data_IF_145238072937
#
_entry.id   IF_145238072937
#
_cell.length_a   1.000
_cell.length_b   1.000
_cell.length_c   1.000
_cell.angle_alpha   90.00
_cell.angle_beta   90.00
_cell.angle_gamma   90.00
#
_symmetry.space_group_name_H-M   'P 1'
#
loop_
_entity.id
_entity.type
_entity.pdbx_description
1 polymer ?
#
# COMPACT_ATOMS: atom_id res chain seq x y z
N UNK A 1 -8.44 -21.82 8.12
CA UNK A 1 -7.26 -21.41 9.65
C UNK A 1 -7.53 -20.68 9.98
N UNK A 2 -7.54 -20.20 11.37
CA UNK A 2 -7.52 -19.15 12.05
C UNK A 2 -6.14 -18.88 12.77
N UNK A 3 -5.23 -17.66 12.47
CA UNK A 3 -4.13 -17.74 13.08
C UNK A 3 -4.30 -16.43 13.98
N UNK A 4 -3.20 -16.87 14.84
CA UNK A 4 -3.04 -15.58 16.48
C UNK A 4 -1.72 -15.25 16.14
N UNK A 5 -1.13 -13.72 16.75
CA UNK A 5 0.11 -13.85 17.62
C UNK A 5 0.14 -14.06 19.27
N UNK A 6 0.44 -14.59 19.96
CA UNK A 6 0.69 -14.29 21.31
C UNK A 6 1.42 -13.17 21.67
N UNK A 7 0.67 -12.82 22.96
CA UNK A 7 1.64 -11.84 23.49
C UNK A 7 2.83 -12.74 24.33
N UNK A 8 4.14 -12.20 23.90
CA UNK A 8 5.25 -13.18 24.30
C UNK A 8 5.23 -12.49 26.38
N UNK A 9 4.46 -11.91 26.61
CA UNK A 9 4.83 -11.22 28.10
C UNK A 9 3.80 -11.84 28.88
N UNK A 10 2.38 -11.87 28.22
CA UNK A 10 1.37 -12.42 28.78
C UNK A 10 0.15 -13.71 28.52
N UNK A 11 0.78 -14.18 27.50
CA UNK A 11 0.42 -15.25 26.41
C UNK A 11 -0.78 -14.50 25.27
N UNK A 12 -1.44 -13.90 26.01
CA UNK A 12 -2.29 -13.34 25.17
C UNK A 12 -2.70 -13.08 23.64
N UNK A 13 -4.05 -13.94 23.36
CA UNK A 13 -3.41 -14.16 21.69
C UNK A 13 -4.67 -13.24 20.67
N UNK A 14 -3.76 -12.83 19.58
CA UNK A 14 -4.38 -11.47 18.91
C UNK A 14 -4.66 -12.12 17.68
N UNK A 15 -5.42 -11.61 17.03
CA UNK A 15 -5.90 -11.57 15.52
C UNK A 15 -5.56 -10.53 14.76
N UNK A 16 -4.45 -9.58 14.96
CA UNK A 16 -4.11 -8.34 14.32
C UNK A 16 -2.66 -8.29 15.07
N UNK A 17 -1.46 -7.53 14.25
CA UNK A 17 -0.99 -6.72 14.95
C UNK A 17 -0.62 -5.63 15.54
N UNK A 18 -1.84 -4.70 15.00
CA UNK A 18 -2.36 -3.77 15.68
C UNK A 18 -2.81 -3.69 16.80
N UNK A 19 -3.85 -4.62 17.13
CA UNK A 19 -3.99 -5.14 18.25
C UNK A 19 -3.32 -5.68 18.92
N UNK A 20 -2.37 -6.01 18.92
CA UNK A 20 -1.09 -6.46 19.64
C UNK A 20 -0.18 -5.83 20.04
N UNK A 21 0.08 -4.58 19.36
CA UNK A 21 0.62 -3.34 19.30
C UNK A 21 0.20 -2.58 20.87
N UNK A 22 -1.10 -2.42 20.06
CA UNK A 22 -2.20 -1.60 21.45
C UNK A 22 -2.25 -2.26 22.85
N UNK A 23 -1.98 -3.71 22.31
CA UNK A 23 -1.47 -3.87 23.85
C UNK A 23 -0.77 -3.91 24.63
N UNK A 24 0.50 -4.05 23.86
CA UNK A 24 1.89 -3.90 24.68
C UNK A 24 2.05 -2.62 24.88
N UNK A 25 1.47 -1.80 24.45
CA UNK A 25 1.26 -0.04 24.85
C UNK A 25 0.40 -0.03 25.86
N UNK A 26 -0.15 -0.59 26.16
CA UNK A 26 -1.12 -0.10 27.03
C UNK A 26 -0.86 -1.18 28.69
N UNK A 27 -0.29 -2.77 28.30
CA UNK A 27 -0.33 -3.56 29.53
C UNK A 27 1.37 -3.42 29.84
N UNK A 28 2.26 -3.17 28.67
CA UNK A 28 3.49 -3.24 29.30
C UNK A 28 4.60 -2.57 29.17
N UNK A 29 4.03 -1.19 28.76
CA UNK A 29 5.06 -0.46 29.00
C UNK A 29 6.62 -0.52 28.03
N UNK A 30 6.39 -1.21 26.91
CA UNK A 30 7.92 -1.04 26.37
C UNK A 30 7.59 -1.17 25.26
N UNK A 31 8.87 -0.57 24.39
CA UNK A 31 9.06 0.09 23.27
C UNK A 31 9.10 -1.13 22.00
N UNK A 32 9.30 -2.30 21.94
CA UNK A 32 10.33 -2.96 20.94
C UNK A 32 9.18 -4.26 20.87
N UNK A 33 8.03 -4.42 19.60
CA UNK A 33 7.85 -5.62 19.47
C UNK A 33 8.59 -6.04 18.46
N UNK A 34 9.54 -6.78 18.73
CA UNK A 34 10.50 -6.71 17.69
C UNK A 34 9.99 -7.66 16.73
N UNK A 35 9.23 -8.88 17.01
CA UNK A 35 8.82 -9.66 16.24
C UNK A 35 7.92 -10.58 16.33
N UNK A 36 6.59 -10.01 16.02
CA UNK A 36 5.29 -10.68 16.28
C UNK A 36 4.93 -12.38 15.54
N UNK A 37 5.39 -13.61 15.55
CA UNK A 37 5.06 -14.64 14.72
C UNK A 37 3.14 -14.91 15.18
N UNK A 38 2.75 -15.22 14.09
CA UNK A 38 1.43 -15.80 14.07
C UNK A 38 1.74 -17.24 13.60
N UNK A 39 1.00 -17.84 14.65
CA UNK A 39 0.81 -18.91 15.04
C UNK A 39 -0.76 -19.66 14.38
N UNK A 40 -0.01 -21.31 13.94
CA UNK A 40 -1.98 -21.28 13.69
C UNK A 40 -2.55 -21.91 14.82
N UNK A 41 -3.40 -22.78 14.64
CA UNK A 41 -4.07 -23.50 15.54
C UNK A 41 -3.39 -24.78 16.71
N UNK A 42 -2.69 -25.24 15.57
CA UNK A 42 -1.62 -26.17 16.09
C UNK A 42 -0.33 -25.67 17.08
N UNK A 43 -0.47 -24.53 17.22
CA UNK A 43 0.79 -23.45 17.54
C UNK A 43 2.14 -23.20 16.84
N UNK A 44 1.71 -23.71 15.43
CA UNK A 44 2.90 -24.11 14.16
C UNK A 44 2.65 -22.62 13.85
N UNK A 45 4.46 -22.01 13.28
CA UNK A 45 4.53 -20.82 13.02
C UNK A 45 4.40 -20.65 11.80
N UNK A 46 3.63 -19.98 11.39
CA UNK A 46 3.14 -19.41 10.13
C UNK A 46 4.86 -18.97 8.98
N UNK A 47 4.87 -19.37 7.69
CA UNK A 47 5.59 -18.81 7.06
C UNK A 47 5.49 -17.71 6.71
N UNK A 48 6.23 -16.46 6.68
CA UNK A 48 5.59 -15.55 6.43
C UNK A 48 6.58 -14.99 5.37
N UNK A 49 6.36 -14.31 4.28
CA UNK A 49 7.45 -13.85 3.00
C UNK A 49 8.38 -12.90 3.89
N UNK A 50 9.88 -13.50 3.86
CA UNK A 50 10.75 -12.55 4.24
C UNK A 50 11.35 -11.63 3.37
N UNK A 51 11.70 -10.17 4.18
CA UNK A 51 12.18 -9.32 3.45
C UNK A 51 14.04 -9.73 2.77
N UNK A 52 14.09 -9.52 1.58
CA UNK A 52 15.02 -9.39 0.46
C UNK A 52 15.44 -8.94 -0.16
N UNK A 53 16.83 -7.94 -0.30
CA UNK A 53 16.90 -6.97 -1.54
C UNK A 53 17.25 -7.95 -2.69
N UNK A 54 16.61 -7.72 -3.80
CA UNK A 54 16.61 -8.26 -5.37
C UNK A 54 18.52 -7.87 -5.57
N UNK A 55 18.59 -8.70 -6.37
CA UNK A 55 20.03 -8.75 -6.88
C UNK A 55 20.09 -7.94 -8.44
N UNK A 56 21.10 -7.28 -8.82
CA UNK A 56 21.56 -6.24 -9.66
C UNK A 56 20.28 -6.77 -11.14
N UNK A 57 20.50 -7.76 -11.39
CA UNK A 57 20.43 -8.26 -12.78
C UNK A 57 18.91 -8.17 -13.14
N UNK A 58 17.77 -8.54 -11.66
CA UNK A 58 16.46 -8.20 -11.84
C UNK A 58 15.72 -6.92 -11.31
N UNK A 59 16.85 -5.93 -10.98
CA UNK A 59 16.37 -4.89 -10.99
C UNK A 59 15.93 -3.42 -11.56
N UNK A 60 16.29 -4.15 -12.92
CA UNK A 60 15.38 -3.12 -14.30
C UNK A 60 14.06 -3.67 -14.58
N UNK A 61 13.80 -5.10 -14.60
CA UNK A 61 12.60 -5.52 -14.45
C UNK A 61 11.33 -5.03 -13.19
N UNK A 62 12.22 -5.34 -12.15
CA UNK A 62 11.50 -4.59 -10.84
C UNK A 62 11.25 -3.02 -11.05
N UNK A 63 11.75 -2.56 -11.40
CA UNK A 63 11.89 -0.59 -11.42
C UNK A 63 10.57 -1.10 -12.73
N UNK A 64 10.40 -1.22 -13.60
CA UNK A 64 9.74 -1.07 -14.29
C UNK A 64 7.94 -1.90 -13.74
N UNK A 65 8.10 -2.67 -13.27
CA UNK A 65 7.08 -2.94 -12.63
C UNK A 65 6.12 -2.07 -11.41
N UNK A 66 7.19 -1.49 -10.84
CA UNK A 66 6.90 -0.30 -9.57
C UNK A 66 6.59 1.12 -10.69
N UNK A 67 7.24 0.97 -11.87
CA UNK A 67 6.44 2.05 -12.60
C UNK A 67 5.08 1.89 -13.38
N UNK A 68 4.68 0.84 -13.15
CA UNK A 68 3.37 0.49 -13.82
C UNK A 68 2.22 0.27 -12.76
N UNK A 69 3.19 0.60 -11.19
CA UNK A 69 1.94 0.46 -10.29
C UNK A 69 1.69 1.85 -9.69
N UNK A 70 2.90 2.97 -10.25
CA UNK A 70 2.65 4.12 -10.16
C UNK A 70 1.93 4.72 -10.47
N UNK A 71 1.87 4.32 -11.79
CA UNK A 71 0.66 4.89 -13.21
C UNK A 71 -0.75 4.47 -12.81
N UNK A 72 -0.92 3.23 -11.94
CA UNK A 72 -2.01 2.76 -11.75
C UNK A 72 -2.58 3.29 -10.45
N UNK A 73 -1.58 4.19 -9.08
CA UNK A 73 -1.95 4.73 -8.27
C UNK A 73 -2.62 6.12 -8.76
N UNK A 74 -1.46 6.50 -9.45
CA UNK A 74 -1.90 8.15 -10.02
C UNK A 74 -3.35 7.86 -11.05
N UNK A 75 -3.64 7.27 -11.91
CA UNK A 75 -4.56 6.79 -12.55
C UNK A 75 -6.12 6.40 -11.45
N UNK A 76 -5.87 6.24 -10.00
CA UNK A 76 -6.92 6.22 -8.87
C UNK A 76 -7.66 7.63 -8.32
N UNK A 77 -6.92 8.87 -8.71
CA UNK A 77 -7.21 10.53 -8.02
C UNK A 77 -7.88 10.85 -8.92
N UNK A 78 -8.58 10.29 -10.24
CA UNK A 78 -9.72 11.00 -11.38
C UNK A 78 -11.03 11.02 -10.53
N UNK A 79 -11.48 12.46 -10.70
CA UNK A 79 -12.58 12.85 -9.92
C UNK A 79 -14.22 12.33 -10.04
N UNK A 80 -14.55 11.68 -10.79
CA UNK A 80 -15.65 11.34 -11.17
C UNK A 80 -16.56 10.49 -10.17
N UNK A 81 -16.02 10.33 -9.27
CA UNK A 81 -16.73 9.41 -7.72
C UNK A 81 -16.53 10.03 -6.15
N UNK A 82 -16.98 9.43 -5.12
CA UNK A 82 -16.74 10.43 -4.16
C UNK A 82 -15.86 9.51 -3.60
N UNK A 83 -15.03 10.06 -2.62
CA UNK A 83 -13.85 9.37 -1.70
C UNK A 83 -14.06 7.74 -1.45
N UNK A 84 -13.33 6.89 -1.67
CA UNK A 84 -13.56 5.67 -2.03
C UNK A 84 -11.93 4.39 -0.98
N UNK A 85 -12.07 3.39 -0.94
CA UNK A 85 -10.96 2.82 -1.12
C UNK A 85 -10.99 1.87 -1.99
N UNK A 86 -9.31 2.29 -2.76
CA UNK A 86 -9.19 2.25 -3.87
C UNK A 86 -8.42 0.23 -3.68
N UNK A 87 -8.44 0.01 -4.96
CA UNK A 87 -7.69 -1.43 -4.95
C UNK A 87 -6.76 -1.32 -6.45
N UNK A 88 -5.62 -1.59 -6.02
CA UNK A 88 -4.93 -2.16 -6.96
C UNK A 88 -4.12 -3.50 -7.63
N UNK A 89 -4.66 -4.41 -8.03
CA UNK A 89 -4.62 -5.56 -8.30
C UNK A 89 -3.42 -5.78 -9.34
N UNK A 90 -2.11 -6.18 -8.49
CA UNK A 90 -1.25 -6.86 -9.46
C UNK A 90 -0.85 -8.57 -9.66
N UNK A 91 -1.18 -9.09 -10.54
CA UNK A 91 -1.58 -10.63 -10.94
C UNK A 91 -0.03 -10.86 -11.39
N UNK A 92 0.24 -12.54 -10.99
CA UNK A 92 1.91 -13.11 -11.19
C UNK A 92 3.01 -12.15 -10.75
N UNK A 93 2.40 -11.72 -9.79
CA UNK A 93 4.07 -11.02 -8.98
C UNK A 93 5.36 -12.03 -8.68
N UNK A 94 6.20 -11.66 -9.08
CA UNK A 94 7.43 -12.16 -8.18
C UNK A 94 7.64 -12.49 -7.02
N UNK A 95 8.08 -13.54 -5.92
CA UNK A 95 7.87 -13.53 -4.84
C UNK A 95 9.35 -12.65 -4.08
N UNK A 96 10.24 -12.92 -5.23
CA UNK A 96 11.44 -11.69 -5.12
C UNK A 96 11.23 -10.19 -4.89
N UNK A 97 9.89 -9.91 -5.87
CA UNK A 97 9.28 -8.15 -6.14
C UNK A 97 8.86 -7.89 -4.85
N UNK A 98 8.17 -8.75 -3.85
CA UNK A 98 7.11 -8.54 -3.03
C UNK A 98 8.48 -8.76 -1.83
N UNK A 99 9.26 -9.81 -1.95
CA UNK A 99 10.60 -9.70 -0.63
C UNK A 99 11.26 -8.62 -0.57
N UNK A 100 11.82 -7.91 -1.64
CA UNK A 100 12.05 -6.70 -1.96
C UNK A 100 11.79 -5.28 -1.65
N UNK A 101 9.98 -5.29 -1.83
CA UNK A 101 9.38 -4.00 -1.81
C UNK A 101 9.21 -4.22 0.14
N UNK A 102 9.06 -5.39 0.86
CA UNK A 102 8.71 -5.42 2.22
C UNK A 102 10.64 -5.08 2.48
N UNK A 103 11.82 -5.36 2.26
CA UNK A 103 12.70 -4.97 2.70
C UNK A 103 12.67 -3.19 2.21
N UNK A 104 12.33 -2.82 1.08
CA UNK A 104 12.55 -1.32 1.06
C UNK A 104 11.50 -0.32 2.10
N UNK A 105 10.74 -1.09 2.40
CA UNK A 105 9.69 -0.51 3.81
C UNK A 105 10.28 -0.77 5.45
N UNK A 106 11.00 -1.51 5.21
CA UNK A 106 11.95 -1.55 6.74
C UNK A 106 11.27 -2.64 7.02
N UNK A 107 11.37 -3.70 6.85
CA UNK A 107 10.52 -5.06 7.01
C UNK A 107 9.42 -5.13 7.73
N UNK A 108 8.38 -4.11 7.36
CA UNK A 108 7.19 -4.08 8.40
C UNK A 108 6.37 -5.20 8.71
N UNK A 109 6.34 -5.52 10.52
CA UNK A 109 5.53 -5.96 10.79
C UNK A 109 4.08 -6.79 10.43
N UNK A 110 4.03 -8.19 9.87
CA UNK A 110 2.23 -8.80 8.89
C UNK A 110 1.26 -8.17 10.53
N UNK A 111 0.06 -7.70 10.39
CA UNK A 111 -0.66 -7.18 10.74
C UNK A 111 -1.41 -8.63 10.87
N UNK A 112 -2.22 -9.07 9.75
CA UNK A 112 -2.87 -10.35 9.71
C UNK A 112 -2.39 -11.46 8.84
N UNK A 113 -2.73 -12.61 9.23
CA UNK A 113 -2.94 -14.30 8.58
C UNK A 113 -4.45 -14.65 8.24
N UNK A 114 -4.55 -14.70 7.06
CA UNK A 114 -5.64 -15.96 6.66
C UNK A 114 -5.99 -16.42 5.73
N UNK A 115 -6.21 -17.95 6.00
CA UNK A 115 -6.49 -18.19 4.69
C UNK A 115 -8.09 -18.23 4.56
N UNK A 116 -8.36 -16.92 3.15
CA UNK A 116 -9.41 -17.35 2.74
C UNK A 116 -10.24 -17.28 1.61
N UNK A 117 -10.80 -17.91 1.59
CA UNK A 117 -11.43 -17.88 -0.16
C UNK A 117 -11.26 -16.63 -0.86
N UNK A 118 -10.62 -17.07 -2.25
CA UNK A 118 -10.23 -16.34 -3.30
C UNK A 118 -11.29 -17.12 -4.48
N UNK A 119 -12.17 -16.02 -4.51
CA UNK A 119 -13.52 -16.35 -5.70
C UNK A 119 -13.12 -15.23 -6.75
N UNK A 120 -12.35 -14.57 -7.19
CA UNK A 120 -11.87 -13.73 -8.22
C UNK A 120 -11.58 -13.54 -9.15
N UNK A 121 -11.68 -13.94 -10.43
CA UNK A 121 -11.38 -14.63 -11.71
C UNK A 121 -9.55 -13.71 -11.50
N UNK A 122 -8.42 -14.61 -11.61
CA UNK A 122 -8.24 -16.26 -12.03
C UNK A 122 -8.97 -16.53 -10.93
N UNK A 123 -9.40 -18.02 -10.80
CA UNK A 123 -9.69 -18.71 -9.54
C UNK A 123 -8.84 -19.95 -9.64
N UNK A 124 -7.75 -19.98 -9.36
CA UNK A 124 -6.63 -21.42 -9.29
C UNK A 124 -6.71 -21.89 -8.20
N UNK A 125 -7.25 -21.21 -6.82
CA UNK A 125 -7.55 -22.16 -5.73
C UNK A 125 -8.91 -21.45 -5.05
N UNK A 126 -9.41 -22.18 -4.36
CA UNK A 126 -10.57 -21.90 -3.65
C UNK A 126 -10.28 -21.08 -2.43
N UNK A 127 -9.20 -21.91 -1.72
CA UNK A 127 -8.63 -20.92 -0.43
C UNK A 127 -7.61 -21.49 -0.46
N UNK A 128 -6.79 -19.59 -0.35
CA UNK A 128 -5.30 -19.56 -0.12
C UNK A 128 -5.28 -18.49 0.81
N UNK A 129 -3.76 -18.56 1.52
CA UNK A 129 -3.46 -17.82 2.48
C UNK A 129 -2.93 -16.28 1.89
N UNK A 130 -3.38 -15.71 2.59
CA UNK A 130 -3.24 -13.89 2.60
C UNK A 130 -2.76 -13.54 3.88
N UNK A 131 -1.40 -12.73 3.72
CA UNK A 131 -0.58 -11.90 4.37
C UNK A 131 -1.04 -10.29 4.36
N UNK A 132 -1.50 -9.82 5.22
CA UNK A 132 -1.99 -8.25 5.29
C UNK A 132 -0.65 -7.61 6.11
N UNK A 133 -0.05 -6.48 5.17
CA UNK A 133 0.76 -5.46 5.84
C UNK A 133 0.26 -4.09 6.14
N UNK A 134 -0.18 -3.41 7.16
CA UNK A 134 -0.64 -2.30 7.46
C UNK A 134 0.62 -1.31 7.78
N UNK A 135 0.31 -0.11 6.49
CA UNK A 135 1.41 0.57 6.63
C UNK A 135 0.73 2.41 7.05
N UNK A 136 1.23 3.01 7.40
CA UNK A 136 0.41 4.43 8.18
C UNK A 136 1.14 5.59 8.13
N UNK A 137 2.27 5.36 7.17
CA UNK A 137 3.67 6.29 6.74
C UNK A 137 3.35 6.94 5.33
N UNK A 138 2.84 8.08 5.00
CA UNK A 138 2.96 8.11 3.35
C UNK A 138 4.71 8.48 2.80
N UNK A 139 5.17 8.98 3.90
CA UNK A 139 6.47 9.22 3.29
C UNK A 139 7.31 7.61 2.75
N UNK A 140 7.15 6.65 3.65
CA UNK A 140 7.58 5.53 3.24
C UNK A 140 7.06 4.77 2.11
N UNK A 141 5.94 4.93 1.97
CA UNK A 141 5.77 4.75 0.41
C UNK A 141 5.96 5.47 -0.27
N UNK A 142 6.14 7.10 -0.12
CA UNK A 142 6.62 7.42 -1.36
C UNK A 142 7.89 6.98 -1.46
N UNK A 143 9.14 7.35 -0.61
CA UNK A 143 10.58 6.81 -1.22
C UNK A 143 10.47 5.16 -1.45
N UNK A 144 9.63 3.92 -1.48
CA UNK A 144 9.19 2.85 -2.18
C UNK A 144 9.04 3.19 -3.46
N UNK A 145 8.15 3.93 -3.82
CA UNK A 145 7.30 4.38 -4.93
C UNK A 145 8.24 5.05 -6.18
N UNK A 146 9.58 5.95 -5.77
CA UNK A 146 10.30 7.01 -6.24
C UNK A 146 11.68 6.27 -6.12
N UNK A 147 11.71 4.98 -5.98
CA UNK A 147 13.10 4.49 -6.56
C UNK A 147 13.02 3.90 -7.49
N UNK A 148 12.13 4.39 -8.30
CA UNK A 148 11.89 4.51 -9.97
C UNK A 148 11.89 5.85 -10.97
N UNK A 149 12.43 5.73 -11.66
CA UNK A 149 12.68 7.18 -12.70
C UNK A 149 11.51 7.24 -13.51
N UNK A 150 10.69 6.07 -13.58
CA UNK A 150 10.35 6.28 -15.17
C UNK A 150 8.84 7.58 -14.95
N UNK A 151 7.87 7.19 -13.65
CA UNK A 151 7.31 8.21 -13.43
C UNK A 151 7.13 8.99 -12.18
N UNK A 152 6.82 10.03 -12.04
CA UNK A 152 6.51 10.90 -11.31
C UNK A 152 5.36 10.11 -10.61
N UNK A 153 5.79 10.52 -8.60
CA UNK A 153 4.48 9.58 -7.76
C UNK A 153 3.79 10.79 -7.52
N UNK A 154 2.46 10.88 -7.81
CA UNK A 154 1.74 12.29 -7.49
C UNK A 154 0.73 11.56 -6.40
N UNK A 155 0.79 11.42 -4.90
CA UNK A 155 -0.22 11.70 -4.03
C UNK A 155 -1.30 12.38 -4.13
N UNK A 156 -1.49 13.54 -5.07
CA UNK A 156 -2.81 14.35 -4.72
C UNK A 156 -2.50 14.83 -6.52
N UNK A 157 -4.18 15.50 -6.84
CA UNK A 157 -4.48 16.06 -8.19
C UNK A 157 -5.43 16.96 -7.78
N UNK A 158 -5.54 18.13 -8.43
CA UNK A 158 -6.83 18.83 -8.50
C UNK A 158 -7.18 18.99 -9.94
N UNK A 159 -8.72 19.17 -10.07
CA UNK A 159 -9.15 19.05 -10.82
C UNK A 159 -10.25 20.51 -11.18
N UNK A 160 -10.39 20.23 -12.66
CA UNK A 160 -11.62 21.34 -12.89
C UNK A 160 -12.90 21.03 -13.67
N UNK A 161 -13.69 20.33 -12.54
CA UNK A 161 -14.93 19.35 -13.42
C UNK A 161 -14.53 18.08 -13.61
N UNK A 162 -14.02 17.88 -14.58
CA UNK A 162 -13.23 15.97 -15.21
C UNK A 162 -11.78 16.41 -14.97
N UNK A 163 -11.13 17.81 -15.44
CA UNK A 163 -9.97 17.67 -16.51
C UNK A 163 -9.11 17.98 -15.07
N UNK A 164 -8.14 17.69 -15.36
CA UNK A 164 -6.84 17.77 -14.57
C UNK A 164 -6.05 18.87 -14.65
N UNK A 165 -5.89 19.58 -13.24
CA UNK A 165 -5.08 20.84 -13.88
C UNK A 165 -4.09 20.77 -12.82
N UNK A 166 -3.04 21.77 -13.17
CA UNK A 166 -1.73 21.58 -12.75
C UNK A 166 -1.76 22.40 -11.21
N UNK A 167 -1.19 21.87 -9.91
CA UNK A 167 -0.93 22.17 -8.73
C UNK A 167 0.56 23.34 -8.80
N UNK A 168 -0.22 24.65 -8.58
CA UNK A 168 0.93 25.65 -9.28
C UNK A 168 2.27 25.90 -8.47
N UNK A 169 1.38 25.44 -6.73
CA UNK A 169 2.35 25.03 -5.95
C UNK A 169 3.43 24.47 -5.53
N UNK A 170 3.37 23.00 -6.60
CA UNK A 170 4.50 22.50 -6.51
C UNK A 170 5.29 22.38 -7.99
N UNK A 171 5.23 23.63 -8.73
CA UNK A 171 5.65 23.82 -10.02
C UNK A 171 6.81 24.58 -9.54
N UNK A 172 7.94 24.53 -10.55
CA UNK A 172 9.00 25.43 -10.37
C UNK A 172 9.06 26.94 -10.63
N UNK A 173 9.84 27.54 -10.42
CA UNK A 173 9.54 29.17 -11.15
C UNK A 173 9.30 29.32 -12.10
N UNK A 174 9.43 28.82 -13.29
CA UNK A 174 9.71 28.93 -14.55
C UNK A 174 8.71 28.44 -15.20
N UNK A 175 7.84 26.99 -14.64
CA UNK A 175 7.07 26.59 -15.46
C UNK A 175 5.63 27.23 -14.65
N UNK A 176 5.71 27.68 -13.43
CA UNK A 176 4.63 28.60 -13.20
C UNK A 176 4.47 29.83 -13.95
N UNK A 177 5.95 30.40 -14.02
CA UNK A 177 5.85 31.59 -14.96
C UNK A 177 4.85 31.21 -16.56
N UNK A 178 5.90 30.01 -17.06
CA UNK A 178 5.26 29.89 -18.53
C UNK A 178 3.55 29.48 -18.03
N UNK A 179 3.46 28.93 -17.06
CA UNK A 179 1.81 28.42 -17.01
C UNK A 179 1.01 30.09 -17.03
N UNK A 180 1.65 30.95 -16.29
CA UNK A 180 0.58 32.37 -15.83
C UNK A 180 0.36 33.24 -16.94
N UNK A 181 1.67 32.84 -18.02
CA UNK A 181 1.66 33.55 -18.98
C UNK A 181 0.42 32.85 -19.99
N UNK A 182 0.30 31.48 -20.18
CA UNK A 182 -0.64 30.93 -21.41
C UNK A 182 -1.58 30.98 -20.62
N UNK A 183 -2.07 30.85 -18.87
CA UNK A 183 -3.11 31.32 -18.13
C UNK A 183 -3.59 33.54 -18.47
N UNK A 184 -2.88 33.85 -18.56
CA UNK A 184 -3.29 35.13 -19.18
C UNK A 184 -3.97 35.35 -20.45
N UNK A 185 -4.36 34.51 -21.32
CA UNK A 185 -4.62 34.78 -22.47
C UNK A 185 -5.94 33.47 -22.44
N UNK A 186 -6.37 32.96 -21.22
CA UNK A 186 -7.32 31.89 -21.15
C UNK A 186 -8.49 32.00 -19.92
N UNK A 187 -9.65 31.90 -20.18
CA UNK A 187 -10.87 32.03 -19.10
C UNK A 187 -10.03 31.36 -18.03
N UNK A 188 -10.26 31.99 -16.28
CA UNK A 188 -9.83 31.64 -15.41
C UNK A 188 -10.14 29.75 -14.91
N UNK A 189 -8.84 28.92 -14.73
CA UNK A 189 -8.84 27.65 -14.57
C UNK A 189 -8.47 27.26 -12.95
N UNK A 190 -9.36 28.21 -11.78
CA UNK A 190 -9.43 27.64 -11.08
C UNK A 190 -9.85 25.96 -10.61
N UNK A 191 -9.23 25.42 -9.91
CA UNK A 191 -9.85 24.00 -9.46
C UNK A 191 -11.15 23.87 -8.44
N UNK A 192 -11.53 23.16 -8.82
CA UNK A 192 -12.94 23.24 -8.47
C UNK A 192 -13.11 21.68 -7.20
N UNK A 193 -12.47 21.00 -7.38
CA UNK A 193 -11.59 19.87 -6.66
C UNK A 193 -10.73 19.10 -6.52
N UNK A 194 -10.27 18.54 -5.34
CA UNK A 194 -8.75 18.23 -5.19
C UNK A 194 -8.81 16.67 -5.12
N UNK A 195 -8.20 15.78 -5.31
CA UNK A 195 -8.09 14.08 -4.83
C UNK A 195 -6.76 14.15 -4.04
N UNK A 196 -6.97 13.14 -3.52
CA UNK A 196 -5.64 12.63 -2.74
C UNK A 196 -5.67 11.67 -1.83
N UNK A 197 -4.21 10.90 -1.95
CA UNK A 197 -3.89 9.50 -1.01
C UNK A 197 -4.35 10.32 0.21
N UNK A 198 -4.73 9.41 1.25
CA UNK A 198 -5.16 9.91 2.78
C UNK A 198 -4.36 8.72 3.41
N UNK A 199 -3.72 8.63 3.92
CA UNK A 199 -2.68 7.89 4.80
C UNK A 199 -2.40 7.96 5.83
N UNK A 200 -2.39 7.58 7.43
CA UNK A 200 -2.38 7.99 8.68
C UNK A 200 -3.02 6.89 9.58
N UNK A 201 -2.31 7.16 10.31
CA UNK A 201 -2.90 6.76 11.87
C UNK A 201 -3.92 7.38 12.38
N UNK A 202 -5.06 7.31 11.62
CA UNK A 202 -6.23 8.37 12.44
C UNK A 202 -7.15 7.57 13.84
N UNK A 203 -7.82 9.03 13.88
CA UNK A 203 -8.70 8.72 15.47
C UNK A 203 -9.98 7.75 14.89
N UNK A 204 -10.02 6.54 16.20
CA UNK A 204 -11.51 6.06 16.11
C UNK A 204 -11.82 5.13 14.55
N UNK A 205 -12.72 5.05 14.29
CA UNK A 205 -13.04 3.91 13.14
C UNK A 205 -12.20 4.89 12.02
N UNK A 206 -11.72 5.93 12.00
CA UNK A 206 -11.18 6.90 10.47
C UNK A 206 -9.90 6.33 10.28
N UNK A 207 -8.88 5.05 10.85
CA UNK A 207 -7.74 5.01 10.27
C UNK A 207 -7.51 5.20 8.72
N UNK A 208 -7.16 5.01 8.44
CA UNK A 208 -6.76 5.14 6.61
C UNK A 208 -5.22 4.84 6.53
N UNK A 209 -5.52 3.14 6.41
CA UNK A 209 -3.63 2.64 6.10
C UNK A 209 -3.70 2.56 4.71
N UNK A 210 -2.45 2.25 3.99
CA UNK A 210 -1.79 1.66 2.66
C UNK A 210 -2.07 0.17 3.31
N UNK A 211 -2.62 -0.70 2.48
CA UNK A 211 -2.72 -2.10 3.18
C UNK A 211 -1.82 -3.05 1.87
N UNK A 212 -0.97 -3.38 1.70
CA UNK A 212 -0.38 -4.58 1.29
C UNK A 212 -1.48 -5.58 1.68
N UNK A 213 -1.82 -6.48 0.47
CA UNK A 213 -2.36 -7.65 0.52
C UNK A 213 -1.61 -8.57 -0.04
N UNK A 214 -0.64 -9.50 0.14
CA UNK A 214 -0.04 -10.58 0.07
C UNK A 214 -0.48 -11.99 -0.56
N UNK A 215 -1.09 -12.67 -1.47
CA UNK A 215 -1.62 -14.06 -1.54
C UNK A 215 0.18 -14.43 -2.54
N UNK A 216 0.92 -15.59 -1.86
CA UNK A 216 2.00 -16.11 -2.65
C UNK A 216 1.71 -17.46 -3.01
N UNK A 217 0.31 -17.95 -2.74
CA UNK A 217 0.01 -19.57 -3.06
C UNK A 217 -1.28 -19.81 -4.05
N UNK A 218 -1.71 -18.24 -4.66
CA UNK A 218 -3.10 -18.43 -5.22
C UNK A 218 -2.76 -19.26 -6.70
N UNK A 219 -1.43 -19.36 -7.40
CA UNK A 219 -1.80 -19.83 -8.40
C UNK A 219 -1.05 -21.41 -8.66
N UNK A 220 -0.47 -21.31 -7.98
CA UNK A 220 0.09 -22.82 -8.02
C UNK A 220 0.75 -23.06 -6.15
N UNK A 221 1.15 -24.41 -6.09
CA UNK A 221 2.21 -24.88 -4.90
C UNK A 221 3.88 -24.55 -5.11
N UNK A 222 3.72 -24.42 -6.44
CA UNK A 222 5.25 -24.30 -6.94
C UNK A 222 5.54 -22.88 -7.95
N UNK A 223 4.68 -22.25 -7.73
CA UNK A 223 4.70 -20.83 -7.92
C UNK A 223 5.78 -19.95 -7.59
N UNK A 224 6.59 -19.62 -8.13
CA UNK A 224 7.36 -18.37 -7.34
C UNK A 224 6.39 -16.91 -7.89
N UNK A 225 5.57 -16.76 -7.52
CA UNK A 225 4.35 -16.09 -8.31
C UNK A 225 3.27 -15.97 -7.56
N UNK A 226 2.77 -14.97 -6.81
CA UNK A 226 1.63 -14.46 -6.55
C UNK A 226 0.65 -13.37 -6.52
N UNK A 227 -0.24 -13.13 -5.74
CA UNK A 227 -0.95 -12.16 -6.39
C UNK A 227 -0.78 -10.94 -4.74
N UNK A 228 -1.01 -9.47 -5.24
CA UNK A 228 -0.20 -8.49 -4.93
C UNK A 228 -1.74 -7.44 -5.21
N UNK A 229 -2.06 -6.80 -3.81
CA UNK A 229 -3.04 -6.19 -3.86
C UNK A 229 -2.74 -4.83 -2.90
N UNK A 230 -2.41 -3.90 -3.54
CA UNK A 230 -2.51 -2.47 -2.77
C UNK A 230 -3.75 -1.51 -2.39
N UNK A 231 -4.14 -1.85 -1.02
CA UNK A 231 -5.65 -0.84 -0.68
C UNK A 231 -5.07 0.51 -0.14
N UNK A 232 -5.66 1.73 -0.50
CA UNK A 232 -5.71 2.65 -0.10
C UNK A 232 -6.94 3.41 -0.25
N UNK A 233 -6.85 4.24 0.61
CA UNK A 233 -8.33 5.15 0.60
C UNK A 233 -7.97 6.72 0.17
N UNK A 234 -8.54 6.98 -1.04
CA UNK A 234 -8.70 8.15 -1.85
C UNK A 234 -9.67 9.37 -1.34
N UNK A 235 -9.36 10.58 -0.28
CA UNK A 235 -10.21 11.40 -0.08
C UNK A 235 -10.44 12.40 -1.19
N UNK A 236 -11.47 12.67 -1.46
CA UNK A 236 -11.91 14.29 -2.27
C UNK A 236 -12.60 15.07 -1.36
N UNK A 237 -12.22 16.56 -2.34
CA UNK A 237 -12.57 17.42 -1.36
C UNK A 237 -13.24 18.64 -2.72
N UNK A 238 -14.69 19.45 -2.61
CA UNK A 238 -14.42 20.42 -3.02
C UNK A 238 -13.89 21.41 -2.61
N UNK A 239 -13.38 22.50 -4.16
CA UNK A 239 -12.45 23.65 -3.40
C UNK A 239 -13.25 24.97 -3.20
#
# INVERSE_FOLDING_TARGET
MSFSAPCQLCTKKFKTGVSLKKHFGLKHQERNLEIAQFLDESNSPCEQPKAAALIDEEMEDYLKWLGVLVERINGSLVPDHPGKWCHVDCLQVPQKYFAHLLCRLGNPMVDSVRDAPHIRQPIFKRIARRFSYKIFNEETLKLVLEEQDLLQFRPKALFRNSDEVPDISEMSAEEALAYAKARARKQDSRPTSRSYLDIGPGEGRCTRELELIWWPSLYSRCSEYGKLTFRFFVRKTSL
#
